data_IF_499054082379
#
_entry.id   IF_499054082379
#
_cell.length_a   1.000
_cell.length_b   1.000
_cell.length_c   1.000
_cell.angle_alpha   90.00
_cell.angle_beta   90.00
_cell.angle_gamma   90.00
#
_symmetry.space_group_name_H-M   'P 1'
#
loop_
_entity.id
_entity.type
_entity.pdbx_description
1 polymer ?
#
# COMPACT_ATOMS: atom_id res chain seq x y z
N UNK A 1 -19.24 -5.51 2.77
CA UNK A 1 -18.83 -5.63 1.68
C UNK A 1 -17.51 -5.10 1.72
N UNK A 2 -16.33 -6.13 1.47
CA UNK A 2 -14.86 -5.73 1.17
C UNK A 2 -14.53 -6.10 0.17
N UNK A 3 -14.93 -5.23 -0.70
CA UNK A 3 -14.11 -4.88 -2.02
C UNK A 3 -14.87 -3.81 -2.76
N UNK A 4 -13.66 -3.32 -3.62
CA UNK A 4 -13.86 -1.92 -4.28
C UNK A 4 -15.11 -2.34 -4.97
N UNK A 5 -15.89 -0.84 -4.97
CA UNK A 5 -17.14 -0.74 -5.88
C UNK A 5 -16.98 -0.94 -7.09
N UNK A 6 -17.56 -1.81 -7.89
CA UNK A 6 -17.59 -2.07 -9.33
C UNK A 6 -16.23 -2.18 -10.37
N UNK A 7 -15.59 -3.10 -8.93
CA UNK A 7 -14.44 -3.85 -9.17
C UNK A 7 -14.25 -5.39 -8.78
N UNK A 8 -13.45 -6.24 -9.11
CA UNK A 8 -13.21 -7.59 -9.04
C UNK A 8 -11.80 -7.63 -7.97
N UNK A 9 -11.93 -9.48 -7.24
CA UNK A 9 -10.48 -9.48 -6.98
C UNK A 9 -9.36 -9.72 -7.84
N UNK A 10 -8.34 -8.94 -7.40
CA UNK A 10 -7.05 -9.35 -7.63
C UNK A 10 -6.71 -11.18 -7.52
N UNK A 11 -6.47 -11.15 -8.79
CA UNK A 11 -5.51 -12.56 -8.34
C UNK A 11 -3.73 -12.13 -7.24
N UNK A 12 -3.50 -12.85 -6.36
CA UNK A 12 -1.90 -13.16 -5.63
C UNK A 12 -0.91 -12.61 -6.95
N UNK A 13 -0.21 -11.11 -6.42
CA UNK A 13 0.89 -10.86 -7.26
C UNK A 13 0.13 -10.55 -8.63
N UNK A 14 -0.90 -10.18 -8.98
CA UNK A 14 -1.09 -9.14 -9.61
C UNK A 14 -0.84 -8.04 -10.36
N UNK A 15 -0.50 -7.36 -9.65
CA UNK A 15 -0.21 -5.91 -9.10
C UNK A 15 1.47 -5.55 -8.17
N UNK A 16 2.55 -6.16 -8.90
CA UNK A 16 3.69 -6.41 -7.94
C UNK A 16 4.40 -4.96 -7.83
N UNK A 17 3.81 -4.29 -8.42
CA UNK A 17 4.53 -2.71 -7.65
C UNK A 17 3.76 -1.96 -6.91
N UNK A 18 2.49 -2.56 -6.29
CA UNK A 18 1.76 -2.29 -5.18
C UNK A 18 2.53 -2.05 -4.09
N UNK A 19 2.93 -0.83 -3.46
CA UNK A 19 2.77 -0.56 -2.01
C UNK A 19 1.71 -0.28 -0.95
N UNK A 20 2.29 -0.21 -0.05
CA UNK A 20 1.10 -0.20 1.12
C UNK A 20 2.08 1.13 2.13
N UNK A 21 0.98 2.39 2.14
CA UNK A 21 1.29 3.29 3.27
C UNK A 21 0.61 3.24 4.12
N UNK A 22 1.75 3.54 5.46
CA UNK A 22 0.80 3.00 6.61
C UNK A 22 1.53 4.46 7.56
N UNK A 23 0.16 4.79 8.31
CA UNK A 23 0.31 5.21 9.49
C UNK A 23 0.46 4.59 10.56
N UNK A 24 1.46 5.00 11.73
CA UNK A 24 1.24 4.45 12.43
C UNK A 24 1.35 2.74 12.49
N UNK A 25 0.38 2.01 12.77
CA UNK A 25 0.35 0.82 12.18
C UNK A 25 -1.24 0.14 11.97
N UNK A 26 -1.36 1.49 10.93
CA UNK A 26 -2.33 1.39 9.91
C UNK A 26 -2.29 1.53 8.86
N UNK A 27 -2.50 0.66 7.36
CA UNK A 27 -2.31 0.68 6.31
C UNK A 27 -3.99 1.99 6.00
N UNK A 28 -3.18 3.17 5.10
CA UNK A 28 -3.95 4.29 5.29
C UNK A 28 -4.04 4.60 3.53
N UNK A 29 -2.62 4.52 2.90
CA UNK A 29 -2.73 4.80 1.16
C UNK A 29 -2.03 3.83 0.58
N UNK A 30 -1.72 3.81 -0.41
CA UNK A 30 -1.14 3.15 -1.37
C UNK A 30 -0.27 3.91 -2.59
N UNK A 31 0.72 3.15 -3.23
CA UNK A 31 1.91 3.72 -3.80
C UNK A 31 2.13 3.19 -5.28
N UNK A 32 3.09 3.10 -5.58
CA UNK A 32 3.31 2.33 -7.13
C UNK A 32 5.32 2.40 -6.37
N UNK A 33 5.68 1.14 -6.91
CA UNK A 33 7.91 1.83 -6.78
C UNK A 33 7.59 1.83 -8.31
N UNK A 34 8.58 3.05 -8.62
CA UNK A 34 9.18 3.66 -9.89
C UNK A 34 10.75 3.34 -10.07
N UNK A 35 11.12 2.85 -8.99
CA UNK A 35 12.94 2.37 -8.98
C UNK A 35 13.36 1.26 -7.60
N UNK A 36 14.13 1.09 -7.49
CA UNK A 36 15.27 0.00 -6.31
C UNK A 36 14.88 1.06 -5.03
N UNK A 37 14.60 2.32 -4.68
CA UNK A 37 14.24 3.46 -3.46
C UNK A 37 13.43 4.34 -3.65
N UNK A 38 12.63 4.17 -4.91
CA UNK A 38 11.54 5.55 -4.79
C UNK A 38 10.51 4.87 -5.15
N UNK A 39 9.19 5.10 -3.85
CA UNK A 39 7.50 5.14 -4.29
C UNK A 39 6.98 6.31 -4.92
N UNK A 40 5.98 6.31 -5.51
CA UNK A 40 5.33 7.59 -6.56
C UNK A 40 3.77 7.15 -5.28
N UNK A 41 3.58 8.27 -5.10
CA UNK A 41 2.26 8.02 -4.14
C UNK A 41 1.41 9.25 -4.22
N UNK A 42 0.48 9.86 -3.95
CA UNK A 42 -0.59 11.22 -3.61
C UNK A 42 0.40 12.22 -2.59
N UNK A 43 0.54 12.97 -2.99
CA UNK A 43 0.99 14.26 -1.71
C UNK A 43 0.21 14.41 -0.32
N UNK A 44 -0.87 14.19 -0.32
CA UNK A 44 -1.78 14.11 1.01
C UNK A 44 -1.53 12.65 1.45
N UNK A 45 -0.92 11.61 1.06
CA UNK A 45 -1.02 10.61 1.73
C UNK A 45 -0.19 10.52 2.83
N UNK A 46 1.62 11.26 2.40
CA UNK A 46 2.13 11.23 3.40
C UNK A 46 2.21 13.02 4.09
N UNK A 47 1.87 13.67 3.71
CA UNK A 47 1.62 15.25 4.25
C UNK A 47 1.80 15.17 5.98
N UNK A 48 2.31 15.69 6.45
CA UNK A 48 2.05 15.42 8.33
C UNK A 48 2.28 14.40 9.00
N UNK A 49 2.53 13.19 8.15
CA UNK A 49 3.18 12.25 8.91
C UNK A 49 4.68 12.18 9.40
N UNK A 50 5.00 12.17 10.86
CA UNK A 50 6.42 12.29 11.22
C UNK A 50 7.32 10.62 10.57
N UNK A 51 8.35 10.97 10.44
CA UNK A 51 9.33 9.71 9.52
C UNK A 51 9.14 8.45 11.09
N UNK A 52 8.55 8.58 12.24
CA UNK A 52 8.91 7.65 13.18
C UNK A 52 7.26 6.64 13.07
N UNK A 53 6.33 7.53 12.63
CA UNK A 53 5.26 6.99 12.54
C UNK A 53 4.63 6.32 10.73
N UNK A 54 6.00 6.61 9.82
CA UNK A 54 5.68 6.41 8.68
C UNK A 54 6.61 5.53 7.74
N UNK A 55 5.60 4.64 7.37
CA UNK A 55 6.19 3.45 6.86
C UNK A 55 5.60 2.73 5.55
N UNK A 56 6.42 2.26 4.90
CA UNK A 56 5.96 1.64 3.33
C UNK A 56 6.35 -0.06 3.64
N UNK A 57 5.27 -0.71 2.88
CA UNK A 57 5.53 -2.33 2.34
C UNK A 57 5.36 -2.28 1.55
N UNK A 58 6.52 -3.19 0.74
CA UNK A 58 6.35 -3.99 -0.51
C UNK A 58 6.08 -5.30 -0.28
N UNK A 59 5.84 -5.68 -1.28
CA UNK A 59 6.21 -7.54 -1.58
C UNK A 59 4.51 -7.91 -1.27
N UNK A 60 3.67 -7.63 -0.60
CA UNK A 60 2.37 -7.75 0.16
C UNK A 60 1.70 -8.14 -1.30
N UNK A 61 1.19 -9.76 -1.34
CA UNK A 61 0.45 -9.91 -2.56
C UNK A 61 -1.11 -10.63 -1.59
N UNK A 62 -1.29 -10.51 -0.63
CA UNK A 62 -2.54 -10.62 0.17
C UNK A 62 -2.45 -10.15 1.12
N UNK A 63 -3.44 -9.08 1.49
CA UNK A 63 -3.98 -8.65 3.04
C UNK A 63 -5.08 -9.62 3.62
N UNK A 64 -4.98 -10.94 3.56
CA UNK A 64 -5.95 -12.05 4.10
C UNK A 64 -4.16 -12.70 4.55
N UNK A 65 -4.24 -12.73 5.94
CA UNK A 65 -3.53 -13.36 6.66
C UNK A 65 -4.35 -15.08 6.38
N UNK A 66 -3.50 -15.49 5.41
CA UNK A 66 -3.69 -17.32 5.65
C UNK A 66 -2.98 -17.95 6.08
N UNK A 67 -3.26 -18.08 7.67
CA UNK A 67 -2.80 -18.82 8.79
C UNK A 67 -3.42 -20.22 8.36
#
# INVERSE_FOLDING_TARGET
>A
SNCIMGGHLAYQGQFKYTASIWRDVYPTCTGGIIDEYHILTAGHCVHGISKEHFRVVVGIVSFIDEK
#
